data_IF_200226023462
#
_entry.id   IF_200226023462
#
_cell.length_a   1.000
_cell.length_b   1.000
_cell.length_c   1.000
_cell.angle_alpha   90.00
_cell.angle_beta   90.00
_cell.angle_gamma   90.00
#
_symmetry.space_group_name_H-M   'P 1'
#
loop_
_entity.id
_entity.type
_entity.pdbx_description
1 polymer ?
#
# COMPACT_ATOMS: atom_id res chain seq x y z
N UNK A 1 13.55 -16.39 -16.13
CA UNK A 1 12.26 -16.41 -15.39
C UNK A 1 11.79 -15.22 -16.17
N UNK A 2 10.32 -15.28 -16.42
CA UNK A 2 9.47 -14.57 -16.45
C UNK A 2 9.05 -13.94 -15.24
N UNK A 3 8.97 -12.33 -15.09
CA UNK A 3 8.48 -11.69 -13.90
C UNK A 3 7.11 -11.93 -13.26
N UNK A 4 7.01 -12.56 -12.45
CA UNK A 4 5.39 -13.07 -11.27
C UNK A 4 5.07 -11.54 -11.31
N UNK A 5 3.77 -11.33 -12.06
CA UNK A 5 3.23 -10.18 -11.88
C UNK A 5 2.37 -10.64 -10.21
N UNK A 6 2.71 -9.64 -9.49
CA UNK A 6 1.61 -9.97 -7.97
C UNK A 6 0.92 -8.51 -8.47
N UNK A 7 -0.39 -8.52 -7.52
CA UNK A 7 -1.61 -7.67 -7.75
C UNK A 7 -2.28 -7.49 -6.61
N UNK A 8 -2.86 -6.77 -6.21
CA UNK A 8 -3.91 -6.26 -4.79
C UNK A 8 -4.82 -5.56 -5.02
N UNK A 9 -6.06 -5.90 -4.77
CA UNK A 9 -7.07 -4.84 -4.65
C UNK A 9 -7.02 -3.97 -3.20
N UNK A 10 -6.22 -2.71 -3.33
CA UNK A 10 -5.69 -2.16 -2.50
C UNK A 10 -6.89 -0.99 -1.23
N UNK A 11 -6.96 -1.16 0.03
CA UNK A 11 -8.05 -0.60 0.52
C UNK A 11 -7.80 0.39 1.03
N UNK A 12 -8.87 1.39 1.70
CA UNK A 12 -8.37 2.18 2.66
C UNK A 12 -8.64 1.87 3.96
N UNK A 13 -8.07 2.30 5.04
CA UNK A 13 -8.42 1.60 6.30
C UNK A 13 -9.14 3.17 7.08
N UNK A 14 -10.26 2.92 7.83
CA UNK A 14 -10.61 3.98 8.42
C UNK A 14 -10.13 4.53 9.44
N UNK A 15 -9.19 3.96 9.80
CA UNK A 15 -7.71 4.50 10.82
C UNK A 15 -7.16 5.35 10.13
N UNK A 16 -7.12 5.78 8.87
CA UNK A 16 -6.39 6.85 8.11
C UNK A 16 -7.46 7.88 7.79
N UNK A 17 -8.67 7.81 8.13
CA UNK A 17 -9.38 8.80 7.29
C UNK A 17 -9.32 10.44 8.49
N UNK A 18 -8.43 9.97 9.67
CA UNK A 18 -7.91 11.66 9.74
C UNK A 18 -7.26 12.62 9.01
N UNK A 19 -6.73 11.72 8.05
CA UNK A 19 -6.13 12.84 6.85
C UNK A 19 -6.99 12.87 5.78
N UNK A 20 -7.53 14.00 5.50
CA UNK A 20 -8.86 14.22 4.41
C UNK A 20 -8.72 13.57 2.57
N UNK A 21 -7.29 13.42 2.74
CA UNK A 21 -7.02 13.11 1.37
C UNK A 21 -7.11 11.28 1.32
N UNK A 22 -7.52 10.68 2.68
CA UNK A 22 -8.19 9.12 2.36
C UNK A 22 -9.34 9.20 2.74
N UNK A 23 -10.34 10.22 2.15
CA UNK A 23 -11.84 10.40 2.46
C UNK A 23 -11.59 10.76 0.68
N UNK A 24 -12.81 10.49 0.35
CA UNK A 24 -13.50 11.13 -1.43
C UNK A 24 -13.35 12.52 -1.31
N UNK A 25 -14.22 12.88 -0.27
CA UNK A 25 -14.23 14.51 -0.55
C UNK A 25 -12.87 15.22 -0.25
N UNK A 26 -11.66 14.78 0.57
CA UNK A 26 -10.71 15.19 0.63
C UNK A 26 -10.16 14.91 -0.40
N UNK A 27 -9.75 13.64 -0.94
CA UNK A 27 -8.91 13.59 -2.18
C UNK A 27 -9.76 14.16 -3.26
N UNK A 28 -10.89 14.28 -3.44
CA UNK A 28 -11.30 15.12 -5.24
C UNK A 28 -11.50 16.54 -4.65
N UNK A 29 -10.81 17.17 -3.30
CA UNK A 29 -10.52 18.72 -3.49
C UNK A 29 -8.97 19.14 -3.55
N UNK A 30 -8.45 17.76 -3.20
CA UNK A 30 -6.99 17.83 -3.25
C UNK A 30 -5.92 17.42 -5.03
N UNK A 31 -7.98 17.43 -5.86
CA UNK A 31 -7.30 17.66 -7.40
C UNK A 31 -7.38 16.02 -7.79
N UNK A 32 -7.40 14.92 -6.35
CA UNK A 32 -7.44 13.51 -7.22
C UNK A 32 -8.62 13.20 -7.55
N UNK A 33 -9.35 11.69 -8.38
CA UNK A 33 -10.33 11.47 -9.22
C UNK A 33 -11.27 10.97 -7.21
N UNK A 34 -10.67 10.63 -6.08
CA UNK A 34 -11.25 9.55 -5.35
C UNK A 34 -10.24 10.09 -4.16
N UNK A 35 -10.80 9.05 -2.71
CA UNK A 35 -9.55 8.96 -2.09
C UNK A 35 -8.32 8.09 -2.34
N UNK A 36 -7.26 8.54 -2.23
CA UNK A 36 -6.01 7.71 -2.07
C UNK A 36 -5.95 7.27 -0.48
N UNK A 37 -4.84 5.61 -1.40
CA UNK A 37 -4.77 4.27 -0.30
C UNK A 37 -3.53 5.35 0.31
N UNK A 38 -3.69 4.88 1.84
CA UNK A 38 -2.65 5.57 2.70
C UNK A 38 -1.52 4.65 2.09
N UNK A 39 -0.40 5.62 2.01
CA UNK A 39 1.05 5.04 1.85
C UNK A 39 1.85 4.03 2.65
N UNK A 40 0.91 4.00 3.91
CA UNK A 40 1.65 3.35 4.78
C UNK A 40 1.28 1.68 4.34
N UNK A 41 -0.59 1.82 3.88
CA UNK A 41 -0.70 0.27 3.56
C UNK A 41 -0.50 0.03 1.97
N UNK A 42 -0.26 0.83 1.48
CA UNK A 42 0.48 0.62 0.12
C UNK A 42 1.83 -0.51 0.35
N UNK A 43 2.17 0.15 1.47
CA UNK A 43 4.19 -0.31 1.91
C UNK A 43 3.70 -1.81 2.72
N UNK A 44 2.52 -1.96 3.18
CA UNK A 44 2.12 -3.43 3.59
C UNK A 44 1.86 -4.36 2.81
N UNK A 45 1.38 -3.88 1.36
CA UNK A 45 0.84 -5.02 0.39
C UNK A 45 2.34 -5.59 -0.07
N UNK A 46 3.45 -4.44 -0.51
CA UNK A 46 4.11 -4.56 -1.31
C UNK A 46 5.30 -5.08 -0.69
N UNK A 47 5.03 -5.78 0.84
CA UNK A 47 5.58 -6.42 1.43
C UNK A 47 5.49 -8.34 1.38
N UNK A 48 4.18 -8.50 1.02
CA UNK A 48 3.66 -10.11 0.13
C UNK A 48 4.79 -10.22 -0.31
N UNK A 49 4.58 -9.83 -2.05
CA UNK A 49 5.92 -10.34 -3.27
C UNK A 49 7.07 -10.81 -2.56
N UNK A 50 7.24 -9.89 -1.71
CA UNK A 50 8.90 -9.24 -1.22
C UNK A 50 9.37 -10.68 -0.38
N UNK A 51 8.27 -11.02 0.89
CA UNK A 51 8.79 -12.13 1.72
C UNK A 51 7.91 -13.46 1.19
N UNK A 52 7.29 -13.32 0.22
CA UNK A 52 7.32 -15.01 -1.00
C UNK A 52 8.41 -14.77 -1.36
N UNK A 53 9.32 -13.94 -1.73
CA UNK A 53 10.92 -14.44 -2.64
C UNK A 53 12.02 -14.23 -1.70
N UNK A 54 12.18 -13.88 -0.75
CA UNK A 54 13.66 -13.77 0.47
C UNK A 54 12.90 -13.90 1.95
N UNK A 55 11.62 -14.79 1.89
CA UNK A 55 11.05 -15.01 3.51
C UNK A 55 11.15 -13.95 4.54
N UNK A 56 10.34 -14.33 5.18
CA UNK A 56 9.66 -13.25 6.40
C UNK A 56 10.97 -12.18 7.27
N UNK A 57 12.09 -12.71 7.32
CA UNK A 57 13.56 -12.54 7.98
C UNK A 57 13.91 -11.40 7.35
N UNK A 58 13.56 -10.80 6.16
CA UNK A 58 13.74 -10.03 5.32
C UNK A 58 13.29 -8.92 5.96
N UNK A 59 12.05 -9.18 6.59
CA UNK A 59 10.93 -7.70 7.23
C UNK A 59 11.86 -7.15 8.45
N UNK A 60 12.65 -8.04 9.01
CA UNK A 60 13.71 -7.52 10.49
C UNK A 60 15.04 -7.34 10.01
N UNK A 61 15.74 -7.59 8.89
CA UNK A 61 17.13 -7.38 8.68
C UNK A 61 17.25 -6.27 7.45
N UNK A 62 16.24 -6.41 6.71
CA UNK A 62 16.12 -5.90 5.33
C UNK A 62 16.55 -6.59 3.87
N UNK A 63 16.99 -5.70 3.05
CA UNK A 63 17.80 -6.84 1.79
C UNK A 63 19.33 -5.95 1.81
N UNK A 64 20.34 -7.35 1.11
CA UNK A 64 21.70 -6.87 1.13
C UNK A 64 21.75 -5.63 -0.07
#
# INVERSE_FOLDING_TARGET
MDPTIWSVQARNLPEHASNPIHTDEGGRAAGFDAALVAGVTVYAYLTRPIVEAWGPEWLADGGA
#
